data_IF_912187616050
#
_entry.id   IF_912187616050
#
_cell.length_a   1.000
_cell.length_b   1.000
_cell.length_c   1.000
_cell.angle_alpha   90.00
_cell.angle_beta   90.00
_cell.angle_gamma   90.00
#
_symmetry.space_group_name_H-M   'P 1'
#
loop_
_entity.id
_entity.type
_entity.pdbx_description
1 polymer ?
#
# COMPACT_ATOMS: atom_id res chain seq x y z
N UNK A 1 7.68 10.84 4.23
CA UNK A 1 8.23 11.21 5.41
C UNK A 1 7.75 10.44 6.95
N UNK A 2 8.90 10.26 7.63
CA UNK A 2 8.43 9.73 8.66
C UNK A 2 8.50 10.89 9.64
N UNK A 3 7.83 11.17 11.14
CA UNK A 3 8.04 11.66 11.92
C UNK A 3 8.16 11.05 13.37
N UNK A 4 8.37 10.26 12.81
CA UNK A 4 9.17 9.37 14.65
C UNK A 4 7.38 8.97 15.85
N UNK A 5 6.46 8.72 15.32
CA UNK A 5 5.55 8.30 16.19
C UNK A 5 4.53 9.91 16.72
N UNK A 6 5.56 11.11 16.22
CA UNK A 6 4.83 12.31 16.81
C UNK A 6 3.28 12.67 16.20
N UNK A 7 2.02 12.39 17.10
CA UNK A 7 0.98 12.82 16.55
C UNK A 7 0.63 13.72 16.37
N UNK A 8 1.16 15.09 16.64
CA UNK A 8 0.50 16.09 16.85
C UNK A 8 1.69 16.98 15.26
N UNK A 9 2.65 16.52 15.20
CA UNK A 9 3.09 16.58 13.52
C UNK A 9 2.74 15.93 12.36
N UNK A 10 2.25 14.50 12.46
CA UNK A 10 1.39 14.16 11.55
C UNK A 10 0.27 14.89 11.57
N UNK A 11 -0.73 14.87 12.34
CA UNK A 11 -2.49 15.79 12.45
C UNK A 11 -1.89 17.16 11.40
N UNK A 12 -0.79 17.81 11.76
CA UNK A 12 -0.33 19.02 11.03
C UNK A 12 -0.32 18.69 9.51
N UNK A 13 0.58 18.17 9.40
CA UNK A 13 1.29 17.77 8.26
C UNK A 13 0.38 17.39 6.95
N UNK A 14 -1.08 16.33 7.57
CA UNK A 14 -2.39 15.39 7.39
C UNK A 14 -3.27 16.77 6.74
N UNK A 15 -3.47 17.96 8.25
CA UNK A 15 -3.79 18.38 7.46
C UNK A 15 -3.66 20.05 6.22
N UNK A 16 -2.18 19.89 6.32
CA UNK A 16 -1.36 20.75 5.36
C UNK A 16 -1.93 20.02 3.72
N UNK A 17 -1.47 18.73 3.70
CA UNK A 17 -1.88 18.08 2.74
C UNK A 17 -3.44 18.12 2.20
N UNK A 18 -4.29 18.32 2.71
CA UNK A 18 -5.70 18.41 2.68
C UNK A 18 -6.25 20.15 2.36
N UNK A 19 -5.44 20.88 2.52
CA UNK A 19 -5.55 22.04 2.41
C UNK A 19 -5.08 22.44 0.99
N UNK A 20 -3.77 21.99 0.45
CA UNK A 20 -3.74 21.56 -1.17
C UNK A 20 -4.63 20.62 -1.82
N UNK A 21 -5.66 20.20 -1.17
CA UNK A 21 -6.50 19.42 -2.02
C UNK A 21 -6.17 17.83 -2.07
N UNK A 22 -5.47 17.44 -1.46
CA UNK A 22 -5.22 15.86 -1.58
C UNK A 22 -6.17 15.29 -0.74
N UNK A 23 -7.03 14.35 -1.37
CA UNK A 23 -7.42 13.53 -0.84
C UNK A 23 -7.55 12.47 -0.96
N UNK A 24 -6.31 12.17 -0.98
CA UNK A 24 -5.63 10.44 -0.73
C UNK A 24 -4.14 10.92 0.06
N UNK A 25 -4.14 10.32 1.27
CA UNK A 25 -2.64 10.37 2.04
C UNK A 25 -1.98 9.57 2.08
N UNK A 26 -1.00 8.98 2.02
CA UNK A 26 -0.12 8.11 2.74
C UNK A 26 0.78 8.29 3.83
N UNK A 27 0.46 7.91 4.87
CA UNK A 27 1.20 7.99 5.96
C UNK A 27 2.82 6.55 6.19
N UNK A 28 3.43 7.72 6.66
CA UNK A 28 4.80 6.31 6.39
C UNK A 28 5.13 6.32 8.14
N UNK A 29 4.10 5.92 9.10
CA UNK A 29 4.42 6.02 10.69
C UNK A 29 3.91 4.56 11.33
N UNK A 30 4.40 4.19 12.30
CA UNK A 30 3.95 3.07 12.42
C UNK A 30 3.80 2.42 13.90
N UNK A 31 3.38 3.54 14.62
CA UNK A 31 2.17 3.87 15.76
C UNK A 31 0.58 4.01 15.78
N UNK A 32 -0.01 3.48 16.34
CA UNK A 32 -1.39 3.37 16.53
C UNK A 32 -1.50 4.92 17.01
N UNK A 33 -1.13 5.90 17.98
CA UNK A 33 -1.37 6.99 17.85
C UNK A 33 -1.39 8.47 17.03
N UNK A 34 -0.29 7.80 15.79
CA UNK A 34 -0.19 8.49 14.47
C UNK A 34 -1.16 8.56 13.41
N UNK A 35 -1.53 7.00 13.64
CA UNK A 35 -2.42 6.86 12.45
C UNK A 35 -4.00 7.54 12.88
N UNK A 36 -4.23 7.35 14.41
CA UNK A 36 -5.26 8.22 14.93
C UNK A 36 -5.29 9.61 14.63
N UNK A 37 -4.14 10.18 14.64
CA UNK A 37 -4.17 11.80 14.67
C UNK A 37 -4.46 11.74 13.32
N UNK A 38 -3.71 10.93 12.04
CA UNK A 38 -3.71 11.24 10.04
C UNK A 38 -5.27 11.10 10.51
N UNK A 39 -5.96 9.94 10.82
CA UNK A 39 -7.66 9.92 10.66
C UNK A 39 -8.42 10.89 11.06
N UNK A 40 -8.19 11.39 12.24
CA UNK A 40 -9.19 12.68 12.97
C UNK A 40 -8.93 13.73 12.33
N UNK A 41 -7.60 14.27 11.59
CA UNK A 41 -7.33 15.11 10.76
C UNK A 41 -7.87 15.54 9.17
N UNK A 42 -8.58 14.50 9.13
CA UNK A 42 -9.73 14.56 7.65
C UNK A 42 -10.70 14.15 7.53
N UNK A 43 -11.76 14.55 6.94
CA UNK A 43 -12.82 13.80 6.43
C UNK A 43 -13.17 12.18 5.90
N UNK A 44 -14.52 11.91 6.58
CA UNK A 44 -14.61 10.47 6.37
C UNK A 44 -13.98 10.26 4.82
N UNK A 45 -14.64 10.67 4.09
CA UNK A 45 -14.57 10.46 2.65
C UNK A 45 -13.17 10.62 1.64
N UNK A 46 -12.13 11.01 2.76
CA UNK A 46 -10.68 10.78 2.60
C UNK A 46 -10.03 9.79 3.02
N UNK A 47 -9.12 9.45 2.25
CA UNK A 47 -8.40 8.32 2.21
C UNK A 47 -6.97 8.00 2.94
N UNK A 48 -6.75 7.33 4.22
CA UNK A 48 -5.60 7.75 4.53
C UNK A 48 -4.78 5.76 4.48
N UNK A 49 -3.96 6.43 3.93
CA UNK A 49 -3.52 4.76 3.32
C UNK A 49 -2.23 4.65 4.07
N UNK A 50 -1.88 3.65 5.00
CA UNK A 50 -0.86 3.35 6.18
C UNK A 50 0.34 2.62 5.41
N UNK A 51 1.20 2.84 5.40
CA UNK A 51 2.73 2.57 4.39
C UNK A 51 3.50 1.99 5.90
N UNK A 52 3.81 1.16 6.89
CA UNK A 52 4.70 0.25 7.45
C UNK A 52 6.03 0.15 7.40
N UNK A 53 6.29 -0.36 5.75
CA UNK A 53 7.62 -0.41 5.39
C UNK A 53 8.21 -2.62 6.29
N UNK A 54 7.29 -2.94 6.71
CA UNK A 54 7.88 -4.07 6.95
C UNK A 54 8.07 -4.11 8.52
N UNK A 55 7.91 -3.61 9.56
CA UNK A 55 8.31 -3.47 10.87
C UNK A 55 7.85 -4.54 11.69
N UNK A 56 6.97 -5.67 11.35
CA UNK A 56 6.38 -6.66 12.27
C UNK A 56 6.74 -7.78 11.83
N UNK A 57 6.69 -8.42 13.01
CA UNK A 57 6.22 -10.22 12.89
C UNK A 57 4.58 -10.27 12.95
N UNK A 58 4.41 -11.34 12.04
CA UNK A 58 2.56 -11.68 11.46
C UNK A 58 1.64 -11.62 13.31
N UNK A 59 2.31 -11.92 14.43
CA UNK A 59 1.31 -11.76 15.07
C UNK A 59 1.23 -10.14 15.40
N UNK A 60 2.24 -9.39 15.85
CA UNK A 60 2.13 -7.68 16.33
C UNK A 60 1.40 -7.26 14.88
N UNK A 61 1.72 -7.77 13.28
CA UNK A 61 0.86 -7.05 12.48
C UNK A 61 -0.85 -7.09 12.71
N UNK A 62 -1.22 -8.61 13.26
CA UNK A 62 -2.37 -8.91 13.25
C UNK A 62 -2.75 -8.14 14.39
N UNK A 63 -2.39 -7.99 15.78
CA UNK A 63 -2.79 -7.20 16.88
C UNK A 63 -2.97 -5.54 16.46
N UNK A 64 -2.22 -5.24 15.81
CA UNK A 64 -2.17 -4.12 15.07
C UNK A 64 -3.74 -3.68 13.69
N UNK A 65 -4.20 -4.55 12.93
CA UNK A 65 -4.68 -4.52 12.16
C UNK A 65 -6.17 -4.60 12.89
N UNK A 66 -6.63 -5.71 13.44
CA UNK A 66 -7.16 -5.85 14.62
C UNK A 66 -7.99 -4.52 15.27
N UNK A 67 -6.56 -3.74 16.07
CA UNK A 67 -7.14 -2.41 16.73
C UNK A 67 -7.56 -1.57 15.65
N UNK A 68 -7.34 -1.52 14.44
CA UNK A 68 -7.67 -0.42 13.67
C UNK A 68 -8.79 -0.55 12.71
N UNK A 69 -9.04 -2.07 12.51
CA UNK A 69 -9.80 -1.95 11.43
C UNK A 69 -11.44 -1.74 11.63
N UNK A 70 -11.83 -0.96 12.64
CA UNK A 70 -12.87 -0.47 11.98
C UNK A 70 -12.64 1.37 12.03
N UNK A 71 -11.26 1.89 12.20
CA UNK A 71 -11.44 2.74 11.71
C UNK A 71 -10.96 3.64 10.44
N UNK A 72 -11.10 2.68 9.12
CA UNK A 72 -11.52 3.24 8.21
C UNK A 72 -10.19 3.86 7.59
N UNK A 73 -9.66 2.92 7.24
CA UNK A 73 -7.93 3.09 7.23
C UNK A 73 -8.07 2.57 5.73
N UNK A 74 -7.55 3.40 4.51
CA UNK A 74 -7.89 2.96 2.83
C UNK A 74 -6.85 1.46 2.77
N UNK A 75 -5.88 1.47 3.56
CA UNK A 75 -5.44 0.28 3.42
C UNK A 75 -4.09 -0.08 4.34
N UNK A 76 -3.41 -0.98 4.57
CA UNK A 76 -2.81 -1.41 5.30
C UNK A 76 -1.31 -1.59 4.47
N UNK A 77 -0.14 -1.19 4.36
CA UNK A 77 0.89 -1.57 3.45
C UNK A 77 2.22 -1.78 3.82
N UNK A 78 2.74 -3.04 3.06
CA UNK A 78 4.09 -4.00 3.75
C UNK A 78 3.72 -4.30 5.23
N UNK A 79 3.13 -4.71 5.76
CA UNK A 79 3.24 -4.60 7.25
C UNK A 79 4.24 -5.75 8.20
N UNK A 80 4.31 -6.90 7.36
CA UNK A 80 5.24 -7.76 8.11
C UNK A 80 6.75 -8.22 7.38
N UNK A 81 7.54 -8.78 7.90
CA UNK A 81 8.75 -9.23 7.65
C UNK A 81 8.67 -10.74 7.93
N UNK A 82 9.48 -11.28 6.80
CA UNK A 82 9.70 -10.85 5.62
C UNK A 82 8.50 -11.04 4.64
N UNK A 83 8.57 -9.98 3.74
CA UNK A 83 7.36 -9.67 2.89
C UNK A 83 6.89 -11.00 1.64
N UNK A 84 7.82 -11.35 1.66
CA UNK A 84 7.39 -12.52 0.86
C UNK A 84 6.58 -13.86 1.63
N UNK A 85 6.39 -13.84 3.04
CA UNK A 85 5.47 -14.43 3.76
C UNK A 85 4.03 -14.26 3.29
N UNK A 86 3.54 -14.78 2.00
CA UNK A 86 2.25 -14.66 1.80
C UNK A 86 1.09 -15.41 2.56
N UNK A 87 1.15 -16.24 3.02
CA UNK A 87 0.81 -16.80 3.96
C UNK A 87 0.31 -15.78 5.71
N UNK A 88 1.66 -15.40 5.53
CA UNK A 88 1.39 -14.60 7.15
C UNK A 88 0.76 -12.83 6.20
N UNK A 89 0.61 -12.74 5.53
CA UNK A 89 0.25 -11.62 4.83
C UNK A 89 -1.48 -12.19 4.70
N UNK A 90 -2.06 -13.18 4.43
CA UNK A 90 -3.42 -13.32 4.69
C UNK A 90 -3.72 -13.73 5.88
N UNK A 91 -3.02 -13.94 6.76
CA UNK A 91 -3.39 -14.02 8.40
C UNK A 91 -3.67 -12.96 8.59
N UNK A 92 -2.87 -11.63 8.62
CA UNK A 92 -3.07 -10.56 8.93
C UNK A 92 -4.44 -9.73 7.90
N UNK A 93 -4.75 -10.03 7.00
CA UNK A 93 -5.68 -9.63 5.80
C UNK A 93 -6.90 -9.94 6.72
N UNK A 94 -7.09 -11.25 7.36
CA UNK A 94 -8.41 -11.95 7.96
C UNK A 94 -8.93 -10.53 9.38
N UNK A 95 -7.93 -9.66 9.54
CA UNK A 95 -8.18 -9.34 10.61
C UNK A 95 -9.62 -7.92 10.13
N UNK A 96 -9.95 -7.39 8.63
CA UNK A 96 -10.69 -6.55 8.30
C UNK A 96 -9.99 -5.60 7.60
N UNK A 97 -8.63 -5.13 7.71
CA UNK A 97 -8.04 -3.99 6.89
C UNK A 97 -7.94 -4.60 5.59
N UNK A 98 -7.64 -3.51 4.73
CA UNK A 98 -7.51 -4.20 3.19
C UNK A 98 -5.66 -3.85 3.16
N UNK A 99 -5.24 -5.05 2.83
CA UNK A 99 -4.06 -5.43 2.81
C UNK A 99 -2.86 -5.18 1.05
N UNK A 100 -2.21 -3.92 1.35
CA UNK A 100 -1.48 -3.82 0.10
C UNK A 100 -0.18 -3.78 0.34
N UNK A 101 0.41 -4.74 -1.57
CA UNK A 101 1.89 -5.02 -0.76
C UNK A 101 2.03 -5.09 -2.11
N UNK A 102 3.71 -5.52 -2.82
CA UNK A 102 4.29 -5.79 -3.50
C UNK A 102 5.26 -5.16 -4.16
N UNK A 103 5.30 -4.06 -3.88
CA UNK A 103 6.88 -3.05 -4.16
C UNK A 103 8.50 -4.29 -3.79
N UNK A 104 7.96 -5.08 -3.23
CA UNK A 104 9.14 -6.03 -2.71
C UNK A 104 9.28 -7.21 -3.24
N UNK A 105 8.32 -7.35 -4.65
CA UNK A 105 7.69 -8.68 -5.48
C UNK A 105 8.64 -8.47 -6.78
N UNK A 106 9.81 -9.54 -7.00
CA UNK A 106 10.47 -9.29 -8.37
C UNK A 106 10.02 -10.37 -9.35
N UNK A 107 9.46 -11.25 -9.07
CA UNK A 107 9.05 -12.29 -10.20
C UNK A 107 7.60 -12.56 -10.23
N UNK A 108 7.09 -13.02 -11.15
CA UNK A 108 6.08 -13.28 -12.25
C UNK A 108 5.39 -14.11 -11.35
N UNK A 109 6.17 -15.18 -10.85
CA UNK A 109 5.65 -16.24 -9.82
C UNK A 109 5.00 -16.02 -8.37
N UNK A 110 5.94 -14.84 -8.23
CA UNK A 110 5.55 -14.65 -6.49
C UNK A 110 4.45 -13.96 -6.75
N UNK A 111 4.50 -12.62 -7.53
CA UNK A 111 3.19 -11.75 -7.89
C UNK A 111 1.56 -12.99 -7.99
N UNK A 112 1.93 -13.94 -8.59
CA UNK A 112 0.81 -15.05 -8.73
C UNK A 112 0.65 -15.92 -7.50
N UNK A 113 1.52 -16.28 -6.59
CA UNK A 113 1.63 -16.47 -5.18
C UNK A 113 0.84 -15.55 -4.35
N UNK A 114 1.64 -14.53 -4.43
CA UNK A 114 0.36 -13.47 -3.25
C UNK A 114 -0.39 -13.66 -3.75
N UNK A 115 -1.21 -13.47 -5.02
CA UNK A 115 -2.93 -13.36 -5.39
C UNK A 115 -3.64 -14.42 -4.87
N UNK A 116 -2.65 -15.75 -5.10
CA UNK A 116 -3.60 -17.10 -5.26
C UNK A 116 -3.54 -17.20 -3.52
N UNK A 117 -3.03 -16.67 -2.68
CA UNK A 117 -2.54 -17.17 -1.21
C UNK A 117 -4.12 -16.00 -0.92
N UNK A 118 -4.24 -15.46 -1.22
CA UNK A 118 -5.36 -13.98 -1.13
C UNK A 118 -4.80 -13.43 0.05
N UNK A 119 -3.66 -12.65 -0.16
CA UNK A 119 -2.84 -11.89 0.77
C UNK A 119 -2.89 -10.66 0.54
N UNK A 120 -3.59 -9.80 -0.49
CA UNK A 120 -3.35 -8.37 -0.35
C UNK A 120 -4.95 -8.25 -1.67
N UNK A 121 -5.29 -6.98 -1.54
CA UNK A 121 -6.42 -6.80 -2.03
C UNK A 121 -5.85 -5.30 -3.09
N UNK A 122 -4.48 -5.04 -2.78
CA UNK A 122 -3.96 -4.26 -3.65
C UNK A 122 -2.69 -4.93 -3.90
N UNK A 123 -2.54 -4.84 -5.15
CA UNK A 123 -0.92 -4.87 -6.27
C UNK A 123 -0.13 -4.04 -6.23
N UNK A 124 1.17 -3.94 -5.72
CA UNK A 124 1.79 -2.93 -5.68
C UNK A 124 3.35 -3.00 -6.67
N UNK A 125 3.28 -3.36 -7.96
CA UNK A 125 4.39 -3.82 -8.66
C UNK A 125 5.19 -2.60 -8.37
N UNK A 126 6.47 -2.16 -8.88
CA UNK A 126 7.32 -1.62 -9.08
C UNK A 126 7.90 -1.70 -10.80
N UNK A 127 7.83 -1.65 -11.16
CA UNK A 127 8.23 -1.36 -12.95
C UNK A 127 9.65 -1.35 -13.14
N UNK A 128 10.57 -1.11 -11.86
CA UNK A 128 12.27 -0.93 -11.73
C UNK A 128 12.70 -2.25 -11.03
N UNK A 129 11.50 -2.75 -10.14
CA UNK A 129 12.67 -4.01 -9.46
C UNK A 129 11.68 -5.36 -10.34
N UNK A 130 10.38 -4.84 -10.66
CA UNK A 130 9.85 -6.50 -11.31
C UNK A 130 10.22 -6.94 -12.59
N UNK A 131 11.51 -5.81 -13.18
CA UNK A 131 12.29 -6.01 -14.43
C UNK A 131 11.69 -5.49 -15.73
N UNK A 132 11.17 -4.04 -15.83
CA UNK A 132 10.92 -3.54 -16.63
C UNK A 132 9.49 -3.80 -17.44
N UNK A 133 8.99 -2.64 -18.08
CA UNK A 133 7.83 -2.84 -18.93
C UNK A 133 6.27 -3.81 -19.38
N UNK A 134 7.52 -4.77 -20.22
CA UNK A 134 7.52 -5.83 -20.74
C UNK A 134 6.93 -6.87 -19.37
N UNK A 135 7.09 -6.69 -18.37
CA UNK A 135 7.10 -7.80 -17.25
C UNK A 135 5.87 -7.15 -16.58
N UNK A 136 5.85 -5.93 -16.37
CA UNK A 136 4.46 -5.40 -15.27
C UNK A 136 3.72 -5.57 -15.96
N UNK A 137 3.69 -5.50 -17.84
CA UNK A 137 2.43 -5.61 -18.24
C UNK A 137 1.81 -7.26 -17.96
N UNK A 138 2.83 -8.20 -18.19
CA UNK A 138 2.35 -9.63 -17.98
C UNK A 138 1.55 -9.38 -16.30
N UNK A 139 2.40 -8.74 -15.64
CA UNK A 139 1.53 -8.56 -14.05
C UNK A 139 0.10 -8.32 -14.17
N UNK A 140 0.28 -6.92 -14.97
CA UNK A 140 -1.35 -6.10 -15.07
C UNK A 140 -2.29 -7.52 -15.55
N UNK A 141 -1.94 -8.17 -16.97
CA UNK A 141 -2.45 -9.02 -17.21
C UNK A 141 -2.72 -10.44 -16.46
N UNK A 142 -2.20 -10.73 -16.15
CA UNK A 142 -2.50 -11.92 -14.78
C UNK A 142 -3.06 -11.46 -13.56
N UNK A 143 -3.21 -10.03 -13.04
CA UNK A 143 -4.05 -9.39 -12.35
C UNK A 143 -5.55 -8.83 -12.33
N UNK A 144 -5.96 -9.28 -13.79
CA UNK A 144 -7.17 -9.38 -14.28
C UNK A 144 -7.89 -10.58 -13.91
N UNK A 145 -7.50 -11.60 -13.81
CA UNK A 145 -8.34 -12.72 -12.81
C UNK A 145 -8.52 -12.86 -11.77
N UNK A 146 -7.75 -12.03 -10.68
CA UNK A 146 -7.74 -12.25 -9.41
C UNK A 146 -8.47 -10.53 -9.14
N UNK A 147 -8.97 -10.81 -7.88
CA UNK A 147 -9.81 -9.90 -7.19
C UNK A 147 -8.87 -8.78 -6.72
N UNK A 148 -8.31 -8.35 -7.31
CA UNK A 148 -7.06 -7.52 -6.62
C UNK A 148 -6.95 -5.82 -7.48
N UNK A 149 -6.68 -4.87 -6.92
CA UNK A 149 -6.22 -3.83 -7.58
C UNK A 149 -4.72 -3.10 -7.46
N UNK A 150 -4.60 -3.24 -9.10
CA UNK A 150 -3.52 -3.08 -9.42
C UNK A 150 -2.68 -1.53 -9.10
N UNK A 151 -1.88 -1.68 -8.50
CA UNK A 151 -2.04 0.38 -8.09
C UNK A 151 -0.55 0.31 -7.85
N UNK A 152 0.66 0.91 -9.15
CA UNK A 152 1.75 0.76 -9.03
C UNK A 152 2.20 1.65 -8.12
N UNK A 153 3.29 0.83 -7.52
CA UNK A 153 4.22 1.46 -6.67
C UNK A 153 5.32 2.36 -7.26
N UNK A 154 5.75 3.57 -7.11
CA UNK A 154 6.46 4.33 -8.03
C UNK A 154 7.16 5.41 -7.02
N UNK A 155 8.08 5.49 -6.23
CA UNK A 155 8.87 5.85 -5.73
C UNK A 155 10.37 7.32 -6.53
N UNK A 156 9.87 6.46 -7.50
CA UNK A 156 11.52 7.03 -8.75
C UNK A 156 10.97 8.15 -9.53
N UNK A 157 12.39 9.00 -9.44
CA UNK A 157 12.76 9.61 -10.25
C UNK A 157 13.13 9.64 -11.87
N UNK A 158 13.20 10.22 -12.94
CA UNK A 158 13.51 9.72 -14.42
C UNK A 158 12.65 8.67 -15.16
N UNK A 159 13.25 7.93 -15.71
CA UNK A 159 12.72 6.87 -16.62
C UNK A 159 11.79 5.69 -16.20
N UNK A 160 11.53 5.27 -14.75
CA UNK A 160 11.04 4.71 -13.89
C UNK A 160 9.46 5.26 -13.83
N UNK A 161 9.72 6.89 -12.98
CA UNK A 161 8.70 7.31 -13.02
C UNK A 161 7.60 7.30 -14.51
N UNK A 162 8.38 7.70 -15.51
CA UNK A 162 7.78 8.15 -16.61
C UNK A 162 7.33 6.30 -17.54
N UNK A 163 7.69 5.58 -16.92
CA UNK A 163 7.79 4.23 -17.70
C UNK A 163 6.34 3.66 -16.78
N UNK A 164 6.19 3.97 -15.31
CA UNK A 164 4.97 3.78 -14.54
C UNK A 164 3.47 4.36 -14.85
N UNK A 165 4.20 6.06 -15.10
CA UNK A 165 3.10 6.84 -15.77
C UNK A 165 2.43 6.33 -16.96
N UNK A 166 2.89 6.06 -17.91
CA UNK A 166 2.71 5.53 -19.20
C UNK A 166 1.87 4.02 -19.04
N UNK A 167 2.40 3.27 -18.11
CA UNK A 167 1.68 1.70 -18.03
C UNK A 167 -0.05 2.28 -17.31
N UNK A 168 0.22 3.01 -16.21
CA UNK A 168 -1.20 3.76 -15.68
C UNK A 168 -1.99 4.26 -16.60
N UNK A 169 -1.51 5.07 -17.77
CA UNK A 169 -2.26 5.42 -18.13
C UNK A 169 -3.49 4.41 -19.53
N UNK A 170 -2.19 3.65 -20.02
CA UNK A 170 -2.28 2.54 -20.53
C UNK A 170 -2.89 1.48 -20.64
N UNK A 171 -2.69 0.81 -19.34
CA UNK A 171 -3.13 -0.29 -19.31
C UNK A 171 -4.20 -0.53 -17.75
N UNK A 172 -4.37 0.69 -17.20
CA UNK A 172 -4.99 0.09 -15.72
C UNK A 172 -6.61 1.62 -15.67
N UNK A 173 -7.34 1.39 -15.09
CA UNK A 173 -8.29 1.87 -14.51
C UNK A 173 -7.68 3.13 -14.05
N UNK A 174 -8.19 4.46 -13.85
CA UNK A 174 -7.60 5.66 -13.32
C UNK A 174 -7.95 5.37 -11.95
N UNK A 175 -6.14 5.26 -11.33
CA UNK A 175 -5.63 4.57 -10.03
C UNK A 175 -4.82 5.85 -9.51
N UNK A 176 -4.90 6.40 -8.38
CA UNK A 176 -3.72 6.97 -8.13
C UNK A 176 -2.18 6.35 -8.57
N UNK A 177 -1.18 7.10 -8.78
CA UNK A 177 -0.19 6.73 -8.80
C UNK A 177 0.77 6.59 -7.19
N UNK A 178 0.93 5.97 -6.78
CA UNK A 178 1.85 5.61 -5.40
C UNK A 178 3.05 6.94 -5.00
#
# INVERSE_FOLDING_TARGET
MRYGGDADAVAQNVERARSYGFKTIKLHETTIPAFRAARNAVELDDKICLDVNCPWTVAEAREVAQEISEEGFHWLEEPIWPPEDFEGLAEVRLEGVPISAGENITTLHEFKLAMETEAIDNLQPSVTKCGGISKMRKIISLAEVYPVTVIPHCFYWGPGYHATAHLAASCLTPTPLE
#
